data_IF_041564945690
#
_entry.id   IF_041564945690
#
_cell.length_a   1.000
_cell.length_b   1.000
_cell.length_c   1.000
_cell.angle_alpha   90.00
_cell.angle_beta   90.00
_cell.angle_gamma   90.00
#
_symmetry.space_group_name_H-M   'P 1'
#
loop_
_entity.id
_entity.type
_entity.pdbx_description
1 polymer ?
#
# COMPACT_ATOMS: atom_id res chain seq x y z
N UNK A 1 21.41 -94.12 22.80
CA UNK A 1 22.74 -94.89 22.53
C UNK A 1 23.51 -93.55 22.55
N UNK A 2 24.23 -93.25 22.99
CA UNK A 2 25.55 -92.71 23.36
C UNK A 2 25.61 -91.53 22.79
N UNK A 3 26.24 -90.42 23.74
CA UNK A 3 27.39 -90.53 24.22
C UNK A 3 28.44 -89.36 23.45
N UNK A 4 28.94 -88.08 23.67
CA UNK A 4 30.07 -88.02 24.12
C UNK A 4 30.45 -86.50 23.87
N UNK A 5 30.84 -85.90 25.30
CA UNK A 5 32.05 -85.22 25.72
C UNK A 5 32.87 -84.03 24.75
N UNK A 6 33.25 -83.21 24.87
CA UNK A 6 33.65 -82.54 26.22
C UNK A 6 34.34 -81.15 25.84
N UNK A 7 34.59 -80.06 26.77
CA UNK A 7 35.04 -79.33 27.14
C UNK A 7 36.23 -78.19 25.84
N UNK A 8 36.22 -77.29 26.13
CA UNK A 8 37.46 -76.34 26.21
C UNK A 8 36.92 -74.96 26.25
N UNK A 9 37.18 -74.14 27.90
CA UNK A 9 38.31 -73.33 27.83
C UNK A 9 37.60 -72.02 27.41
N UNK A 10 37.02 -71.27 28.45
CA UNK A 10 36.95 -69.75 28.65
C UNK A 10 38.68 -68.90 27.59
N UNK A 11 37.80 -67.69 26.57
CA UNK A 11 38.55 -66.20 26.53
C UNK A 11 38.10 -65.18 27.15
N UNK A 12 37.68 -64.80 28.71
CA UNK A 12 36.77 -63.43 28.45
C UNK A 12 38.29 -62.32 28.49
N UNK A 13 37.53 -61.45 26.56
CA UNK A 13 38.10 -60.41 26.25
C UNK A 13 36.80 -59.17 27.41
N UNK A 14 37.89 -58.35 27.72
CA UNK A 14 37.33 -57.05 27.91
C UNK A 14 37.24 -56.61 26.64
N UNK A 15 35.69 -55.89 26.81
CA UNK A 15 36.08 -55.02 25.43
C UNK A 15 35.46 -53.63 26.55
N UNK A 16 36.83 -52.74 26.47
CA UNK A 16 37.03 -51.21 27.15
C UNK A 16 35.85 -50.44 25.82
N UNK A 17 34.75 -50.10 26.66
CA UNK A 17 34.05 -49.12 26.00
C UNK A 17 34.59 -47.89 26.17
N UNK A 18 35.88 -47.69 24.89
CA UNK A 18 35.67 -46.06 24.55
C UNK A 18 34.63 -45.09 24.73
N UNK A 19 34.77 -44.04 25.32
CA UNK A 19 33.75 -43.07 25.78
C UNK A 19 34.43 -42.10 24.41
N UNK A 20 33.46 -41.73 23.27
CA UNK A 20 33.70 -41.02 22.78
C UNK A 20 32.27 -39.89 23.50
N UNK A 21 33.51 -38.91 23.53
CA UNK A 21 33.21 -37.47 23.74
C UNK A 21 32.31 -36.94 22.68
N UNK A 22 31.50 -36.73 22.11
CA UNK A 22 30.75 -36.22 21.13
C UNK A 22 30.78 -34.54 21.22
N UNK A 23 31.32 -34.01 20.98
CA UNK A 23 31.27 -32.38 20.96
C UNK A 23 29.93 -32.18 20.25
N UNK A 24 28.92 -31.62 20.99
CA UNK A 24 27.64 -31.31 20.34
C UNK A 24 27.94 -29.91 19.52
N UNK A 25 28.37 -29.31 18.30
CA UNK A 25 28.55 -28.14 18.05
C UNK A 25 26.87 -27.50 17.51
N UNK A 26 26.53 -27.35 18.20
CA UNK A 26 25.21 -26.02 18.18
C UNK A 26 25.49 -25.21 16.68
N UNK A 27 24.54 -25.06 16.29
CA UNK A 27 25.08 -24.49 14.85
C UNK A 27 24.64 -23.13 15.06
N UNK A 28 25.92 -22.30 14.36
CA UNK A 28 25.53 -20.90 14.26
C UNK A 28 24.42 -20.08 13.36
N UNK A 29 23.48 -21.12 13.44
CA UNK A 29 22.05 -20.37 12.47
C UNK A 29 21.27 -19.28 12.64
N UNK A 30 21.68 -18.91 14.20
CA UNK A 30 20.50 -17.80 14.45
C UNK A 30 20.83 -16.13 14.32
N UNK A 31 22.01 -15.91 14.01
CA UNK A 31 22.74 -14.84 14.03
C UNK A 31 22.25 -14.14 12.41
N UNK A 32 22.16 -14.71 11.35
CA UNK A 32 22.13 -14.32 10.12
C UNK A 32 20.48 -13.74 9.86
N UNK A 33 19.79 -14.60 10.22
CA UNK A 33 18.58 -14.01 10.09
C UNK A 33 18.13 -12.98 10.93
N UNK A 34 19.07 -11.92 11.84
CA UNK A 34 18.60 -11.17 12.49
C UNK A 34 19.38 -9.41 11.35
N UNK A 35 20.89 -10.50 11.44
CA UNK A 35 20.97 -8.96 10.29
C UNK A 35 20.38 -8.77 9.22
N UNK A 36 19.80 -10.20 8.56
CA UNK A 36 18.88 -9.52 7.38
C UNK A 36 17.46 -8.86 7.43
N UNK A 37 16.92 -8.61 8.71
CA UNK A 37 15.67 -8.02 9.24
C UNK A 37 16.04 -6.93 9.54
N UNK A 38 17.37 -6.52 9.75
CA UNK A 38 17.70 -5.08 10.14
C UNK A 38 17.69 -4.29 9.15
N UNK A 39 18.74 -4.79 8.12
CA UNK A 39 18.81 -4.32 6.62
C UNK A 39 17.75 -4.07 6.07
N UNK A 40 16.89 -4.82 6.26
CA UNK A 40 15.25 -4.74 5.22
C UNK A 40 14.40 -3.61 6.01
N UNK A 41 15.06 -3.03 7.49
CA UNK A 41 13.67 -2.49 7.83
C UNK A 41 14.47 -0.78 7.47
N UNK A 42 15.78 -0.65 7.62
CA UNK A 42 16.75 0.58 6.84
C UNK A 42 16.58 1.00 5.57
N UNK A 43 16.19 0.16 4.67
CA UNK A 43 15.86 -0.11 3.21
C UNK A 43 14.17 0.48 3.01
N UNK A 44 13.78 0.05 3.86
CA UNK A 44 12.04 0.55 4.43
C UNK A 44 12.43 1.80 4.62
N UNK A 45 12.79 2.54 5.52
CA UNK A 45 13.11 3.38 6.04
C UNK A 45 13.53 4.38 5.27
N UNK A 46 15.01 4.09 4.60
CA UNK A 46 15.53 5.22 3.50
C UNK A 46 14.47 5.02 2.11
N UNK A 47 13.60 4.32 1.84
CA UNK A 47 12.64 4.39 0.57
C UNK A 47 11.80 5.46 1.29
N UNK A 48 10.93 5.60 1.99
CA UNK A 48 9.73 6.02 2.63
C UNK A 48 10.21 7.44 3.00
N UNK A 49 11.70 7.67 2.92
CA UNK A 49 12.19 8.89 3.03
C UNK A 49 12.04 8.93 1.39
N UNK A 50 12.43 9.31 0.61
CA UNK A 50 12.42 9.18 -0.73
C UNK A 50 11.17 9.60 -1.79
N UNK A 51 9.99 8.92 -0.95
CA UNK A 51 8.64 9.06 -1.46
C UNK A 51 8.72 10.23 -1.21
N UNK A 52 8.72 10.65 0.46
CA UNK A 52 8.22 11.98 1.09
C UNK A 52 8.79 13.09 0.36
N UNK A 53 9.85 13.32 -0.21
CA UNK A 53 10.54 14.06 -0.53
C UNK A 53 9.57 14.82 -1.89
N UNK A 54 8.82 14.11 -2.57
CA UNK A 54 8.02 14.70 -3.61
C UNK A 54 6.46 14.61 -2.82
N UNK A 55 6.27 13.55 -2.14
CA UNK A 55 4.72 13.57 -1.38
C UNK A 55 4.50 14.31 0.09
N UNK A 56 5.47 14.94 0.62
CA UNK A 56 5.62 16.22 1.50
C UNK A 56 5.92 15.27 2.38
N UNK A 57 6.78 15.88 3.83
CA UNK A 57 7.65 15.05 4.81
C UNK A 57 6.81 14.62 5.82
N UNK A 58 5.67 14.64 5.76
CA UNK A 58 4.58 14.06 6.36
C UNK A 58 3.07 13.10 5.74
N UNK A 59 3.81 13.14 4.46
CA UNK A 59 3.09 12.43 3.24
C UNK A 59 1.45 12.93 3.07
N UNK A 60 1.52 14.42 3.61
CA UNK A 60 0.35 15.11 3.13
C UNK A 60 0.13 15.61 1.69
N UNK A 61 1.63 15.47 1.52
CA UNK A 61 1.05 15.77 -0.78
C UNK A 61 1.95 17.09 -0.39
N UNK A 62 2.03 17.57 -1.91
CA UNK A 62 2.48 18.91 -2.28
C UNK A 62 1.66 19.54 -3.22
N UNK A 63 0.95 20.80 -2.64
CA UNK A 63 0.30 21.71 -3.69
C UNK A 63 0.99 22.62 -4.00
N UNK A 64 2.13 22.48 -5.33
CA UNK A 64 2.45 23.11 -6.44
C UNK A 64 1.44 23.42 -7.66
N UNK A 65 2.30 23.80 -8.88
CA UNK A 65 1.57 23.58 -10.41
C UNK A 65 1.59 22.18 -10.65
N UNK A 66 2.01 20.79 -10.20
CA UNK A 66 1.87 19.60 -10.64
C UNK A 66 1.86 19.42 -9.19
N UNK A 67 -0.04 19.07 -8.74
CA UNK A 67 -0.19 18.44 -7.18
C UNK A 67 0.53 17.23 -7.28
N UNK A 68 1.17 16.55 -6.58
CA UNK A 68 1.00 15.20 -6.01
C UNK A 68 0.95 14.92 -4.63
N UNK A 69 0.00 14.14 -4.72
CA UNK A 69 -1.28 13.55 -3.70
C UNK A 69 -0.79 13.70 -2.43
N UNK A 70 -1.32 13.15 -1.53
CA UNK A 70 -1.46 12.69 -0.48
C UNK A 70 -1.68 11.44 -0.42
N UNK A 71 -0.26 10.67 0.71
CA UNK A 71 -0.60 9.62 0.89
C UNK A 71 -0.92 9.01 2.51
N UNK A 72 -0.80 10.02 3.00
CA UNK A 72 -1.26 10.00 4.51
C UNK A 72 -2.14 9.15 4.77
N UNK A 73 -2.50 8.26 5.65
CA UNK A 73 -3.87 7.80 5.99
C UNK A 73 -4.24 6.92 5.00
N UNK A 74 -3.53 6.88 3.66
CA UNK A 74 -4.43 6.14 2.35
C UNK A 74 -4.74 4.65 2.84
N UNK A 75 -5.63 3.83 2.61
CA UNK A 75 -5.90 2.82 2.10
C UNK A 75 -5.00 1.75 2.23
N UNK A 76 -3.92 0.49 2.41
CA UNK A 76 -2.83 0.18 2.38
C UNK A 76 -3.31 -0.82 1.25
N UNK A 77 -4.19 -1.56 0.43
CA UNK A 77 -5.11 -2.31 -0.60
C UNK A 77 -4.91 -1.04 -1.70
N UNK A 78 -5.32 -0.07 -1.42
CA UNK A 78 -5.23 1.18 -3.07
C UNK A 78 -4.35 1.62 -2.88
N UNK A 79 -2.86 1.72 -2.18
CA UNK A 79 -1.56 1.99 -2.48
C UNK A 79 -1.24 0.81 -3.12
N UNK A 80 -1.10 -0.34 -2.55
CA UNK A 80 -0.47 -1.29 -3.79
C UNK A 80 -0.82 -1.66 -4.71
N UNK A 81 -2.48 -1.52 -4.91
CA UNK A 81 -2.70 -1.36 -6.36
C UNK A 81 -2.55 -0.65 -7.00
N UNK A 82 -1.87 0.67 -6.74
CA UNK A 82 -1.47 1.72 -7.28
C UNK A 82 -0.43 1.62 -7.79
N UNK A 83 0.51 0.95 -6.91
CA UNK A 83 1.80 0.74 -7.27
C UNK A 83 1.57 -0.29 -8.33
N UNK A 84 1.01 -1.20 -8.14
CA UNK A 84 1.13 -2.24 -9.28
C UNK A 84 0.76 -1.88 -10.40
N UNK A 85 -0.28 -0.63 -10.79
CA UNK A 85 -1.22 -0.24 -11.77
C UNK A 85 -0.36 0.79 -12.69
N UNK A 86 0.91 1.50 -12.38
CA UNK A 86 1.78 2.01 -12.72
C UNK A 86 2.72 1.04 -13.57
N UNK A 87 2.88 0.13 -12.95
CA UNK A 87 3.92 -1.18 -13.48
C UNK A 87 3.14 -1.72 -14.59
N UNK A 88 2.04 -1.87 -14.57
CA UNK A 88 1.25 -2.57 -15.22
C UNK A 88 0.92 -1.84 -16.41
N UNK A 89 0.79 -0.39 -16.19
CA UNK A 89 0.07 0.58 -17.15
C UNK A 89 -1.55 0.48 -17.36
N UNK A 90 -1.56 -0.01 -16.06
CA UNK A 90 -2.97 0.77 -16.08
C UNK A 90 -3.54 1.97 -15.42
N UNK A 91 -2.55 2.37 -15.10
CA UNK A 91 -2.54 3.77 -14.39
C UNK A 91 -1.38 4.64 -15.11
N UNK A 92 -1.58 5.40 -15.73
CA UNK A 92 -0.38 6.24 -16.45
C UNK A 92 0.10 7.44 -15.60
N UNK A 93 1.57 7.15 -15.76
CA UNK A 93 2.39 8.31 -14.70
C UNK A 93 3.90 7.84 -14.99
N UNK A 94 4.45 8.77 -15.82
CA UNK A 94 5.65 8.24 -16.18
C UNK A 94 7.07 8.53 -15.28
N UNK A 95 7.01 9.28 -13.75
CA UNK A 95 7.66 9.41 -12.92
C UNK A 95 7.21 8.34 -12.33
N UNK A 96 5.77 8.12 -11.64
CA UNK A 96 5.68 6.77 -10.79
C UNK A 96 5.59 5.66 -11.45
N UNK A 97 5.98 5.15 -12.65
CA UNK A 97 5.85 4.23 -12.77
C UNK A 97 7.76 4.10 -13.04
N UNK A 98 8.70 4.69 -12.75
CA UNK A 98 10.17 4.79 -12.86
C UNK A 98 10.40 4.48 -11.62
N UNK A 99 9.27 5.04 -10.14
CA UNK A 99 9.31 5.10 -8.77
C UNK A 99 8.90 3.28 -8.79
N UNK A 100 7.77 2.81 -9.23
CA UNK A 100 7.23 2.09 -9.03
C UNK A 100 7.67 0.62 -9.23
N UNK A 101 8.40 0.67 -9.99
CA UNK A 101 9.04 -0.65 -11.08
C UNK A 101 10.11 -0.81 -10.28
N UNK A 102 10.45 -0.34 -9.45
CA UNK A 102 12.27 -0.68 -9.10
C UNK A 102 11.50 -1.39 -7.25
N UNK A 103 10.44 -1.15 -6.99
CA UNK A 103 9.88 -1.78 -5.70
C UNK A 103 9.13 -3.33 -5.57
N UNK A 104 9.96 -4.14 -4.76
CA UNK A 104 9.39 -5.21 -4.48
C UNK A 104 8.33 -5.20 -4.03
N UNK A 105 7.75 -6.40 -4.05
CA UNK A 105 6.14 -6.61 -3.34
C UNK A 105 6.02 -6.46 -2.11
N UNK A 106 7.07 -6.91 -1.12
CA UNK A 106 6.98 -6.87 0.34
C UNK A 106 7.76 -5.22 0.74
N UNK A 107 8.94 -4.61 -0.48
CA UNK A 107 8.70 -3.17 -0.08
C UNK A 107 7.03 -2.35 -0.36
N UNK A 108 6.44 -2.39 -1.66
CA UNK A 108 5.25 -2.50 -1.51
C UNK A 108 4.34 -2.52 -0.44
N UNK A 109 4.23 -3.97 -0.08
CA UNK A 109 3.52 -3.45 1.51
C UNK A 109 4.02 -2.64 2.50
N UNK A 110 4.76 -2.86 2.73
CA UNK A 110 5.90 -2.56 3.99
C UNK A 110 5.40 -0.67 3.85
N UNK A 111 5.74 0.04 2.45
CA UNK A 111 5.73 1.33 2.71
C UNK A 111 3.88 1.47 2.54
N UNK A 112 3.25 0.80 2.14
CA UNK A 112 1.68 0.78 2.47
C UNK A 112 1.29 1.24 3.20
N UNK A 113 2.02 0.23 4.42
CA UNK A 113 1.17 0.27 5.90
C UNK A 113 2.01 0.84 6.54
N UNK A 114 3.34 1.72 6.16
CA UNK A 114 3.61 2.99 6.81
C UNK A 114 2.59 4.22 6.29
N UNK A 115 3.10 4.46 5.21
CA UNK A 115 1.46 5.47 4.91
C UNK A 115 0.13 5.45 5.12
N UNK A 116 -0.55 3.74 5.51
CA UNK A 116 -1.72 3.67 6.40
C UNK A 116 -1.93 4.56 7.98
N UNK A 117 -0.50 4.43 8.25
CA UNK A 117 -0.35 4.57 9.54
C UNK A 117 -0.07 6.12 10.07
N UNK A 118 0.38 7.34 9.30
CA UNK A 118 0.37 8.79 8.75
C UNK A 118 -0.98 9.21 8.95
N UNK A 119 -1.32 9.91 9.72
CA UNK A 119 -2.90 11.11 10.16
C UNK A 119 -2.32 12.64 10.16
N UNK A 120 -1.47 13.63 9.51
CA UNK A 120 -1.43 15.08 9.30
C UNK A 120 -2.52 15.62 9.25
N UNK A 121 -2.81 16.63 9.52
CA UNK A 121 -4.02 17.40 9.33
C UNK A 121 -3.66 17.51 7.59
N UNK A 122 -5.29 18.51 7.45
CA UNK A 122 -4.95 18.46 5.84
C UNK A 122 -4.07 19.83 4.99
N UNK A 123 -4.07 19.52 4.11
CA UNK A 123 -2.88 20.45 3.86
C UNK A 123 -4.24 22.02 3.14
N UNK A 124 -3.55 23.13 3.77
CA UNK A 124 -4.45 24.46 3.21
C UNK A 124 -5.91 24.28 3.55
N UNK A 125 -6.56 24.08 4.88
CA UNK A 125 -7.36 23.95 6.22
C UNK A 125 -8.42 25.10 6.30
N UNK A 126 -8.18 26.42 5.29
CA UNK A 126 -9.45 27.10 5.25
C UNK A 126 -10.81 26.89 4.22
N UNK A 127 -11.86 26.87 4.53
CA UNK A 127 -13.04 26.44 4.15
C UNK A 127 -13.41 26.97 2.68
N UNK A 128 -13.66 26.06 1.47
CA UNK A 128 -13.27 27.02 0.39
C UNK A 128 -15.09 27.20 0.16
N UNK A 129 -15.49 27.95 -0.14
CA UNK A 129 -16.92 28.59 -0.36
C UNK A 129 -17.95 27.55 -1.10
N UNK A 130 -17.32 26.94 -2.06
CA UNK A 130 -18.10 25.66 -2.87
C UNK A 130 -18.00 24.45 -1.75
N UNK A 131 -17.33 24.31 -0.55
CA UNK A 131 -17.49 23.26 -0.11
C UNK A 131 -19.62 23.03 0.68
N UNK A 132 -19.96 23.80 0.64
CA UNK A 132 -21.33 22.92 1.41
C UNK A 132 -21.85 22.36 0.20
N UNK A 133 -22.05 23.34 -1.16
CA UNK A 133 -22.20 22.18 -2.44
C UNK A 133 -21.78 20.98 -2.96
N UNK A 134 -20.28 20.94 -2.43
CA UNK A 134 -19.91 19.61 -2.37
C UNK A 134 -19.84 18.48 -1.38
N UNK A 135 -20.54 18.73 -0.17
CA UNK A 135 -20.96 18.05 0.69
C UNK A 135 -21.96 17.43 0.53
N UNK A 136 -22.93 18.30 -0.12
CA UNK A 136 -24.70 17.94 -0.68
C UNK A 136 -24.02 16.93 -1.67
N UNK A 137 -23.30 16.81 -2.50
CA UNK A 137 -23.00 15.98 -3.77
C UNK A 137 -22.01 14.61 -3.47
N UNK A 138 -21.33 14.52 -2.24
CA UNK A 138 -20.73 13.92 -1.65
C UNK A 138 -21.76 12.59 -0.97
N UNK A 139 -23.14 13.55 0.51
CA UNK A 139 -23.36 12.73 0.78
C UNK A 139 -24.80 12.01 0.21
N UNK A 140 -25.09 12.55 -1.17
CA UNK A 140 -26.73 12.73 -1.80
C UNK A 140 -26.72 11.94 -2.83
N UNK A 141 -25.03 13.04 -3.77
CA UNK A 141 -25.47 12.46 -4.85
C UNK A 141 -26.36 13.39 -5.77
N UNK A 142 -25.84 13.14 -7.57
CA UNK A 142 -26.70 13.76 -8.01
C UNK A 142 -27.52 12.81 -9.09
N UNK A 143 -28.74 12.58 -8.75
CA UNK A 143 -29.94 11.37 -8.96
C UNK A 143 -30.22 11.85 -10.28
N UNK A 144 -30.60 13.10 -10.83
CA UNK A 144 -30.67 13.54 -12.10
C UNK A 144 -29.38 13.26 -13.49
N UNK A 145 -28.20 13.38 -12.66
CA UNK A 145 -27.19 12.53 -13.34
C UNK A 145 -26.71 11.44 -13.65
N UNK A 146 -27.74 10.99 -12.55
CA UNK A 146 -26.58 9.42 -12.69
C UNK A 146 -25.79 9.06 -11.73
N UNK A 147 -25.32 10.46 -10.85
CA UNK A 147 -23.83 10.53 -9.60
C UNK A 147 -24.96 9.55 -8.47
N UNK A 148 -24.20 8.41 -8.12
CA UNK A 148 -24.41 8.04 -7.01
C UNK A 148 -23.68 9.05 -5.76
N UNK A 149 -24.30 8.90 -4.39
CA UNK A 149 -23.26 9.60 -3.39
C UNK A 149 -22.03 9.03 -3.48
N UNK A 150 -20.79 9.66 -3.38
CA UNK A 150 -19.49 9.06 -3.34
C UNK A 150 -19.13 8.93 -1.84
N UNK A 151 -19.98 8.86 -1.08
CA UNK A 151 -20.27 8.43 0.81
C UNK A 151 -20.62 6.72 0.69
N UNK A 152 -21.23 6.44 -0.25
CA UNK A 152 -21.89 5.09 -0.53
C UNK A 152 -20.55 3.85 -0.54
N UNK A 153 -19.41 4.56 -1.50
CA UNK A 153 -18.26 3.78 -1.60
C UNK A 153 -17.34 4.42 -0.44
N UNK A 154 -16.83 5.87 -0.96
CA UNK A 154 -15.73 6.26 -0.17
C UNK A 154 -16.12 6.14 1.49
N UNK A 155 -17.09 6.25 1.87
CA UNK A 155 -17.07 6.33 3.65
C UNK A 155 -18.42 7.90 3.64
N UNK A 156 -18.72 7.68 5.10
CA UNK A 156 -19.67 9.14 5.64
C UNK A 156 -18.30 10.00 5.67
N UNK A 157 -16.99 9.70 6.37
CA UNK A 157 -15.63 10.50 6.09
C UNK A 157 -14.63 10.55 5.55
N UNK A 158 -14.80 9.90 3.96
CA UNK A 158 -14.50 9.56 3.09
C UNK A 158 -13.04 9.08 3.11
N UNK A 159 -13.34 7.92 4.35
CA UNK A 159 -11.57 7.39 4.54
C UNK A 159 -11.66 6.71 3.71
N UNK A 160 -12.45 6.34 2.72
CA UNK A 160 -12.44 4.68 2.20
C UNK A 160 -12.32 3.32 2.85
N UNK A 161 -12.25 2.28 1.74
CA UNK A 161 -12.17 0.79 2.31
C UNK A 161 -11.49 0.15 1.61
N UNK A 162 -10.27 -1.05 2.20
CA UNK A 162 -9.49 -1.69 0.56
C UNK A 162 -8.89 -1.29 -0.45
N UNK A 163 -9.82 -1.60 -1.29
CA UNK A 163 -9.19 -0.85 -2.82
C UNK A 163 -9.70 0.72 -2.75
N UNK A 164 -11.06 1.11 -2.13
CA UNK A 164 -11.62 2.74 -2.30
C UNK A 164 -11.05 2.88 -1.61
N UNK A 165 -10.12 4.26 -2.30
CA UNK A 165 -9.43 5.06 -1.67
C UNK A 165 -9.91 6.23 -0.62
N UNK A 166 -8.92 6.55 0.61
CA UNK A 166 -9.26 7.75 0.93
C UNK A 166 -9.72 9.36 0.37
N UNK A 167 -10.48 9.96 0.41
CA UNK A 167 -10.45 11.13 0.02
C UNK A 167 -10.27 12.14 0.78
N UNK A 168 -10.73 12.07 2.00
CA UNK A 168 -10.60 13.41 3.48
C UNK A 168 -8.89 13.49 3.42
N UNK A 169 -8.60 15.04 3.48
CA UNK A 169 -7.72 15.49 3.15
C UNK A 169 -6.96 15.03 1.97
N UNK A 170 -7.47 14.99 1.25
CA UNK A 170 -6.08 15.34 -0.22
C UNK A 170 -6.69 16.59 -0.91
N UNK A 171 -5.72 16.73 -1.61
CA UNK A 171 -5.11 18.64 -2.56
C UNK A 171 -6.84 18.56 -3.49
N UNK A 172 -7.22 19.84 -2.80
CA UNK A 172 -7.94 20.50 -3.65
C UNK A 172 -7.08 20.21 -5.24
N UNK A 173 -6.73 20.38 -5.67
CA UNK A 173 -6.23 20.31 -7.30
C UNK A 173 -5.86 18.79 -7.67
N UNK A 174 -5.67 18.39 -7.06
CA UNK A 174 -5.45 16.92 -7.11
C UNK A 174 -6.50 16.05 -7.64
N UNK A 175 -7.54 16.40 -6.60
CA UNK A 175 -8.91 15.59 -7.00
C UNK A 175 -9.32 16.16 -8.17
N UNK A 176 -9.58 17.54 -8.42
CA UNK A 176 -9.89 17.84 -10.04
C UNK A 176 -9.54 17.59 -10.83
N UNK A 177 -7.74 17.42 -10.75
CA UNK A 177 -7.14 17.26 -12.08
C UNK A 177 -7.40 15.45 -12.13
N UNK A 178 -7.87 14.85 -11.16
CA UNK A 178 -8.08 13.29 -10.99
C UNK A 178 -9.08 13.12 -11.73
N UNK A 179 -10.28 13.70 -11.76
CA UNK A 179 -11.41 13.59 -12.19
C UNK A 179 -11.60 14.14 -13.53
N UNK A 180 -10.76 15.41 -13.45
CA UNK A 180 -11.28 15.79 -15.53
C UNK A 180 -10.26 15.16 -16.41
N UNK A 181 -9.00 14.50 -15.83
CA UNK A 181 -8.16 13.89 -16.69
C UNK A 181 -8.10 12.23 -16.20
N UNK A 182 -9.59 11.47 -16.25
CA UNK A 182 -9.85 10.27 -15.91
C UNK A 182 -9.62 8.82 -16.88
N UNK A 183 -10.25 9.46 -17.77
CA UNK A 183 -9.82 8.68 -19.09
C UNK A 183 -8.26 8.22 -19.42
N UNK A 184 -7.31 9.50 -19.52
CA UNK A 184 -6.57 9.79 -19.87
C UNK A 184 -4.98 8.75 -19.15
N UNK A 185 -5.33 9.12 -17.66
CA UNK A 185 -4.49 8.42 -17.01
C UNK A 185 -5.17 6.96 -16.06
N UNK A 186 -6.27 6.60 -16.46
CA UNK A 186 -6.95 5.51 -16.06
C UNK A 186 -7.40 4.52 -17.29
N UNK A 187 -7.40 2.82 -17.47
CA UNK A 187 -8.01 2.42 -18.06
C UNK A 187 -6.84 2.00 -19.59
N UNK A 188 -5.87 2.23 -19.37
CA UNK A 188 -4.58 2.57 -20.68
C UNK A 188 -4.65 0.76 -21.10
N UNK A 189 -4.29 0.06 -19.99
CA UNK A 189 -4.50 -1.29 -20.09
C UNK A 189 -5.57 -2.30 -20.73
N UNK A 190 -6.07 -2.37 -21.51
CA UNK A 190 -7.53 -3.30 -21.62
C UNK A 190 -7.14 -4.89 -21.31
N UNK A 191 -6.24 -5.21 -21.32
CA UNK A 191 -5.36 -6.51 -20.77
C UNK A 191 -5.93 -6.90 -19.52
N UNK A 192 -5.70 -5.44 -18.61
CA UNK A 192 -5.42 -6.06 -17.25
C UNK A 192 -6.74 -4.85 -16.58
N UNK A 193 -7.81 -5.04 -17.04
CA UNK A 193 -8.60 -3.87 -15.71
C UNK A 193 -8.36 -3.98 -14.66
N UNK A 194 -9.05 -2.69 -14.55
CA UNK A 194 -8.69 -2.70 -12.64
C UNK A 194 -10.27 -2.14 -11.57
N UNK A 195 -10.60 -2.29 -10.68
CA UNK A 195 -11.96 -1.57 -9.90
C UNK A 195 -11.72 -0.11 -10.10
N UNK A 196 -10.97 0.52 -10.33
CA UNK A 196 -10.89 2.11 -10.73
C UNK A 196 -11.87 2.42 -12.19
N UNK A 197 -12.49 0.71 -12.48
CA UNK A 197 -13.03 1.08 -14.16
C UNK A 197 -14.54 1.45 -13.44
N UNK A 198 -14.99 1.61 -11.97
CA UNK A 198 -15.83 2.09 -11.56
C UNK A 198 -16.66 3.29 -11.61
N UNK A 199 -15.32 4.28 -11.71
CA UNK A 199 -15.23 5.87 -11.12
C UNK A 199 -15.26 6.20 -12.46
N UNK A 200 -15.55 5.94 -13.66
CA UNK A 200 -14.81 6.21 -15.23
C UNK A 200 -16.98 7.22 -15.14
N UNK A 201 -17.59 6.29 -15.03
CA UNK A 201 -19.10 6.85 -15.40
C UNK A 201 -19.42 8.26 -14.12
N UNK A 202 -18.84 8.17 -13.08
CA UNK A 202 -18.59 9.16 -12.30
C UNK A 202 -18.04 10.04 -12.45
N UNK A 203 -17.24 10.43 -13.28
CA UNK A 203 -16.15 10.79 -13.24
C UNK A 203 -16.46 11.93 -14.67
N UNK A 204 -17.12 11.10 -15.58
CA UNK A 204 -17.83 11.85 -16.75
C UNK A 204 -19.21 12.32 -16.86
N UNK A 205 -19.88 12.15 -15.38
CA UNK A 205 -21.24 12.72 -15.34
C UNK A 205 -20.94 14.32 -14.64
N UNK A 206 -19.81 13.70 -13.99
CA UNK A 206 -19.61 15.15 -13.16
C UNK A 206 -19.51 16.62 -13.47
N UNK A 207 -20.23 18.04 -14.08
CA UNK A 207 -19.39 18.76 -14.86
C UNK A 207 -18.24 19.46 -13.67
N UNK A 208 -17.76 20.72 -14.58
CA UNK A 208 -16.57 21.60 -13.85
C UNK A 208 -17.00 21.83 -12.30
N UNK A 209 -18.11 22.59 -12.38
CA UNK A 209 -18.48 23.08 -10.89
C UNK A 209 -18.78 21.80 -9.96
N UNK A 210 -19.20 21.04 -10.12
CA UNK A 210 -19.05 19.56 -9.45
C UNK A 210 -18.07 19.27 -8.83
N UNK A 211 -17.18 18.87 -9.88
CA UNK A 211 -15.97 18.57 -9.12
C UNK A 211 -14.92 19.21 -8.73
N UNK A 212 -14.79 20.98 -8.71
CA UNK A 212 -14.96 21.69 -7.76
C UNK A 212 -16.03 21.82 -6.74
N UNK A 213 -17.12 22.04 -6.59
CA UNK A 213 -17.49 21.63 -4.97
C UNK A 213 -17.40 20.25 -4.12
N UNK A 214 -16.99 19.10 -4.94
CA UNK A 214 -17.02 17.97 -4.12
C UNK A 214 -15.37 18.04 -3.75
N UNK A 215 -14.18 18.68 -4.60
CA UNK A 215 -13.03 18.89 -4.48
C UNK A 215 -12.69 19.79 -2.94
N UNK A 216 -13.53 20.26 -3.43
CA UNK A 216 -13.57 21.58 -1.79
C UNK A 216 -13.98 21.06 -0.55
N UNK A 217 -14.68 19.95 -0.53
CA UNK A 217 -15.45 19.34 0.39
C UNK A 217 -14.67 18.42 0.86
N UNK A 218 -14.71 17.25 0.08
CA UNK A 218 -13.17 16.62 0.83
C UNK A 218 -11.87 16.80 1.20
N UNK A 219 -11.44 18.06 0.46
CA UNK A 219 -9.76 18.07 0.49
C UNK A 219 -9.65 19.09 2.08
N UNK A 220 -11.07 18.70 2.88
CA UNK A 220 -11.21 19.75 4.27
C UNK A 220 -11.34 18.68 5.06
N UNK A 221 -11.76 17.70 5.26
CA UNK A 221 -12.04 16.42 5.99
C UNK A 221 -10.79 16.10 6.45
N UNK A 222 -10.86 14.86 7.46
CA UNK A 222 -9.38 14.38 8.21
C UNK A 222 -9.53 12.70 8.09
#
# INVERSE_FOLDING_TARGET
MSAFWSDALRARRRIEIAKVAGAVALPAAISVATLSGLARADDVAAKLSYCKDCHGQSAQGYNGYFPIPRLAGQQTEYVKNQLQAFVERRRTNNIMFNVAHTLSPAMIAALADDFRRLNPPPFGGAPHPRAAEGRRIFEDGIPDANVAACAACHGPQATGSGQIPRLAGQLYPYVINKLVNWDRERGQNRAKPDTSAVMSPVAHSLNKSQIEAVAAFVSTLR
#
